data_IF_189896544322
#
_entry.id   IF_189896544322
#
_cell.length_a   1.000
_cell.length_b   1.000
_cell.length_c   1.000
_cell.angle_alpha   90.00
_cell.angle_beta   90.00
_cell.angle_gamma   90.00
#
_symmetry.space_group_name_H-M   'P 1'
#
loop_
_entity.id
_entity.type
_entity.pdbx_description
1 polymer ?
#
# COMPACT_ATOMS: atom_id res chain seq x y z
N UNK A 1 -10.01 1.60 21.36
CA UNK A 1 -11.31 1.66 20.82
C UNK A 1 -11.02 -0.05 19.66
N UNK A 2 -11.78 -0.18 19.22
CA UNK A 2 -11.81 -1.30 18.43
C UNK A 2 -12.55 -1.07 17.18
N UNK A 3 -12.09 -1.78 15.85
CA UNK A 3 -12.99 -1.25 14.43
C UNK A 3 -12.82 -3.14 14.19
N UNK A 4 -13.86 -3.30 13.46
CA UNK A 4 -14.57 -4.48 12.56
C UNK A 4 -14.00 -4.18 11.20
N UNK A 5 -12.96 -5.21 10.23
CA UNK A 5 -12.98 -5.25 8.89
C UNK A 5 -13.69 -6.93 8.72
N UNK A 6 -14.39 -6.90 7.79
CA UNK A 6 -14.89 -7.73 7.05
C UNK A 6 -14.60 -8.47 5.63
N UNK A 7 -13.53 -9.15 5.44
CA UNK A 7 -13.06 -10.09 4.35
C UNK A 7 -14.32 -10.73 4.19
N UNK A 8 -13.38 -11.67 2.63
CA UNK A 8 -14.98 -12.27 2.21
C UNK A 8 -14.95 -13.59 2.66
N UNK A 9 -13.69 -13.62 3.98
CA UNK A 9 -13.89 -15.44 4.12
C UNK A 9 -13.78 -15.06 5.67
N UNK A 10 -13.49 -14.55 6.64
CA UNK A 10 -13.62 -14.07 7.59
C UNK A 10 -13.49 -11.97 8.03
N UNK A 11 -13.83 -12.48 9.52
CA UNK A 11 -14.13 -10.89 10.12
C UNK A 11 -12.69 -10.61 11.09
N UNK A 12 -12.02 -9.51 10.80
CA UNK A 12 -11.17 -9.43 11.83
C UNK A 12 -11.50 -8.25 12.66
N UNK A 13 -11.02 -8.51 13.90
CA UNK A 13 -11.34 -7.31 14.66
C UNK A 13 -9.70 -6.77 15.08
N UNK A 14 -9.87 -4.98 14.57
CA UNK A 14 -8.42 -4.99 14.81
C UNK A 14 -8.59 -3.46 16.27
N UNK A 15 -8.03 -3.99 16.89
CA UNK A 15 -8.06 -3.11 18.22
C UNK A 15 -6.74 -1.93 18.18
N UNK A 16 -6.97 -0.90 18.88
CA UNK A 16 -6.00 0.11 19.02
C UNK A 16 -4.48 -0.56 19.91
N UNK A 17 -4.38 -1.36 20.85
CA UNK A 17 -3.66 -1.79 21.37
C UNK A 17 -2.82 -2.97 20.41
N UNK A 18 -3.37 -3.67 18.85
CA UNK A 18 -2.66 -4.26 18.35
C UNK A 18 -1.74 -3.37 17.17
N UNK A 19 -2.67 -1.80 16.69
CA UNK A 19 -1.75 -1.20 16.28
C UNK A 19 -0.49 -0.19 17.05
N UNK A 20 -0.93 -0.35 18.27
CA UNK A 20 0.59 0.37 18.63
C UNK A 20 1.48 -1.22 18.86
N UNK A 21 1.26 -2.19 19.32
CA UNK A 21 2.07 -3.44 19.09
C UNK A 21 2.96 -3.51 17.55
N UNK A 22 1.49 -3.29 16.71
CA UNK A 22 2.51 -3.46 14.81
C UNK A 22 3.60 -2.48 15.11
N UNK A 23 2.97 -0.79 15.63
CA UNK A 23 4.02 0.44 15.62
C UNK A 23 5.38 0.25 16.15
N UNK A 24 5.27 -0.39 17.37
CA UNK A 24 6.03 -0.95 17.67
C UNK A 24 7.53 -1.77 17.43
N UNK A 25 6.66 -2.57 17.08
CA UNK A 25 7.10 -3.74 16.27
C UNK A 25 8.19 -3.28 14.85
N UNK A 26 7.40 -2.52 14.07
CA UNK A 26 7.94 -2.76 12.65
C UNK A 26 8.33 -1.12 12.23
N UNK A 27 8.01 0.08 12.79
CA UNK A 27 8.33 1.55 13.07
C UNK A 27 9.46 2.00 14.20
N UNK A 28 10.48 2.07 13.71
CA UNK A 28 11.79 3.14 14.14
C UNK A 28 11.49 4.65 14.34
N UNK A 29 10.85 4.94 13.05
CA UNK A 29 10.86 6.27 12.87
C UNK A 29 9.89 6.75 13.43
N UNK A 30 10.25 8.15 14.65
CA UNK A 30 8.98 8.82 15.05
C UNK A 30 8.67 9.43 13.90
N UNK A 31 9.48 10.46 13.11
CA UNK A 31 8.69 10.86 11.99
C UNK A 31 7.36 10.22 11.57
N UNK A 32 7.97 9.50 10.52
CA UNK A 32 6.87 8.67 10.31
C UNK A 32 5.51 8.21 11.30
N UNK A 33 5.73 7.77 12.65
CA UNK A 33 4.90 7.75 13.07
C UNK A 33 4.05 8.60 13.66
N UNK A 34 4.41 10.17 13.43
CA UNK A 34 3.89 11.42 13.85
C UNK A 34 2.65 11.91 12.49
N UNK A 35 3.80 11.75 11.27
CA UNK A 35 2.73 11.98 9.95
C UNK A 35 1.78 11.15 9.31
N UNK A 36 1.81 9.80 9.96
CA UNK A 36 0.67 9.01 9.02
C UNK A 36 -0.44 8.68 9.96
N UNK A 37 -1.50 9.06 9.31
CA UNK A 37 -2.83 8.83 10.15
C UNK A 37 -3.60 7.13 10.62
N UNK A 38 -3.97 7.23 11.65
CA UNK A 38 -4.94 5.73 12.27
C UNK A 38 -5.24 5.40 11.20
N UNK A 39 -5.96 5.50 10.35
CA UNK A 39 -6.61 4.67 8.97
C UNK A 39 -5.25 4.44 8.50
N UNK A 40 -3.95 4.63 8.26
CA UNK A 40 -3.00 4.09 7.51
C UNK A 40 -2.49 2.96 8.00
N UNK A 41 -2.34 3.02 9.33
CA UNK A 41 -1.85 1.84 10.17
C UNK A 41 -2.58 0.69 10.03
N UNK A 42 -4.34 1.19 10.05
CA UNK A 42 -5.28 -0.07 9.83
C UNK A 42 -4.89 -0.53 8.58
N UNK A 43 -4.81 0.28 7.49
CA UNK A 43 -4.91 -0.39 6.52
C UNK A 43 -3.26 -1.38 6.27
N UNK A 44 -2.31 -0.77 6.95
CA UNK A 44 -1.14 -2.14 7.06
C UNK A 44 -1.81 -2.85 7.86
N UNK A 45 -2.02 -2.82 8.93
CA UNK A 45 -2.56 -4.11 9.73
C UNK A 45 -3.79 -5.49 8.89
N UNK A 46 -4.41 -4.52 8.24
CA UNK A 46 -5.36 -5.41 7.26
C UNK A 46 -4.35 -6.31 6.36
N UNK A 47 -3.19 -5.65 5.42
CA UNK A 47 -2.39 -6.33 4.61
C UNK A 47 -1.53 -7.13 5.26
N UNK A 48 -0.99 -6.63 6.48
CA UNK A 48 -0.10 -7.77 7.07
C UNK A 48 -0.97 -9.35 7.75
N UNK A 49 -2.11 -8.96 8.15
CA UNK A 49 -3.24 -9.82 8.20
C UNK A 49 -4.39 -10.74 7.35
N UNK A 50 -4.49 -10.30 6.16
CA UNK A 50 -5.30 -10.58 5.23
C UNK A 50 -4.42 -11.29 4.05
N UNK A 51 -3.48 -10.58 3.83
CA UNK A 51 -2.44 -11.26 2.81
C UNK A 51 -0.93 -11.38 2.83
N UNK A 52 -0.65 -10.78 4.40
CA UNK A 52 0.80 -12.09 4.75
C UNK A 52 2.15 -11.02 4.63
N UNK A 53 1.58 -9.72 4.15
CA UNK A 53 2.59 -8.87 3.66
C UNK A 53 3.13 -8.37 4.53
N UNK A 54 4.44 -8.48 4.47
CA UNK A 54 5.08 -7.51 5.90
C UNK A 54 5.34 -5.69 5.65
N UNK A 55 4.75 -5.68 7.01
CA UNK A 55 4.71 -4.09 7.25
C UNK A 55 6.29 -3.18 6.71
N UNK A 56 7.08 -3.69 7.20
CA UNK A 56 8.31 -3.20 6.23
C UNK A 56 8.75 -2.90 5.17
N UNK A 57 8.06 -3.74 4.15
CA UNK A 57 8.00 -3.79 2.62
C UNK A 57 7.44 -2.19 2.68
N UNK A 58 6.11 -2.30 3.16
CA UNK A 58 5.03 -1.08 3.09
C UNK A 58 5.63 0.29 3.19
N UNK A 59 6.57 0.32 4.52
CA UNK A 59 7.44 1.12 4.88
C UNK A 59 8.75 1.86 3.79
N UNK A 60 9.55 0.71 3.81
CA UNK A 60 10.47 0.69 3.12
C UNK A 60 9.99 1.34 1.63
N UNK A 61 9.22 0.85 0.92
CA UNK A 61 8.83 1.64 -0.37
C UNK A 61 8.18 2.98 -0.18
N UNK A 62 7.48 3.51 1.29
CA UNK A 62 7.05 4.95 1.47
C UNK A 62 8.54 5.57 1.02
N UNK A 63 9.62 5.12 2.06
CA UNK A 63 11.21 5.80 2.14
C UNK A 63 11.56 6.19 0.90
N UNK A 64 11.59 5.07 0.17
CA UNK A 64 12.67 5.12 -1.21
C UNK A 64 11.34 6.17 -2.29
N UNK A 65 10.23 6.27 -1.82
CA UNK A 65 9.66 7.13 -2.76
C UNK A 65 9.60 8.59 -2.26
N UNK A 66 9.93 9.14 -0.90
CA UNK A 66 10.13 9.79 -0.36
C UNK A 66 11.59 10.77 -0.75
N UNK A 67 12.61 9.46 -1.01
CA UNK A 67 13.98 9.82 -1.04
C UNK A 67 13.66 9.70 -2.39
N UNK A 68 13.29 10.09 -3.24
CA UNK A 68 13.04 9.93 -4.99
C UNK A 68 13.61 8.82 -5.74
N UNK A 69 13.52 8.39 -5.28
CA UNK A 69 14.27 6.80 -5.22
C UNK A 69 13.25 5.69 -5.92
N UNK A 70 12.62 5.88 -7.06
CA UNK A 70 11.86 4.40 -7.81
C UNK A 70 12.19 3.28 -7.08
N UNK A 71 11.60 2.41 -6.66
CA UNK A 71 11.85 1.51 -6.57
C UNK A 71 12.08 0.37 -7.69
N UNK A 72 13.29 0.87 -8.69
CA UNK A 72 13.78 0.42 -9.81
C UNK A 72 13.14 -1.27 -10.33
N UNK A 73 13.34 -2.21 -8.73
CA UNK A 73 13.28 -3.22 -9.47
C UNK A 73 12.03 -4.12 -8.98
N UNK A 74 10.61 -3.08 -8.50
CA UNK A 74 9.17 -3.84 -8.24
C UNK A 74 9.26 -3.59 -9.74
N UNK A 75 9.19 -4.59 -10.54
CA UNK A 75 8.56 -5.27 -11.55
C UNK A 75 7.08 -5.20 -11.41
N UNK A 76 6.50 -4.31 -11.96
CA UNK A 76 4.88 -4.18 -12.25
C UNK A 76 4.52 -5.63 -12.56
N UNK A 77 4.20 -6.73 -11.74
CA UNK A 77 3.60 -7.77 -12.00
C UNK A 77 2.55 -7.64 -12.25
N UNK A 78 2.42 -8.25 -13.62
CA UNK A 78 0.85 -8.34 -14.20
C UNK A 78 -0.24 -8.98 -13.45
N UNK A 79 -1.51 -8.48 -13.27
CA UNK A 79 -1.89 -9.23 -12.27
C UNK A 79 -2.05 -10.18 -12.55
N UNK A 80 -1.72 -11.29 -11.39
CA UNK A 80 -1.99 -12.54 -11.88
C UNK A 80 -3.79 -12.98 -11.88
N UNK A 81 -4.68 -11.87 -11.17
CA UNK A 81 -6.47 -12.27 -11.21
C UNK A 81 -6.63 -11.44 -12.32
N UNK A 82 -7.37 -11.53 -13.53
CA UNK A 82 -8.09 -11.03 -14.36
C UNK A 82 -9.18 -9.45 -13.96
N UNK A 83 -9.63 -10.23 -12.44
CA UNK A 83 -10.67 -9.23 -12.05
C UNK A 83 -9.97 -7.98 -11.51
N UNK A 84 -9.06 -8.29 -11.09
CA UNK A 84 -8.22 -6.84 -10.52
C UNK A 84 -7.66 -5.97 -11.65
N UNK A 85 -7.78 -6.47 -12.82
CA UNK A 85 -7.20 -5.22 -14.07
C UNK A 85 -9.37 -4.64 -14.48
N UNK A 86 -9.91 -5.17 -13.93
CA UNK A 86 -11.16 -4.36 -13.93
C UNK A 86 -11.48 -3.46 -13.15
N UNK A 87 -10.49 -3.36 -12.11
CA UNK A 87 -10.52 -1.97 -11.16
C UNK A 87 -9.35 -0.68 -12.19
N UNK A 88 -8.93 -1.10 -12.90
CA UNK A 88 -7.86 -0.80 -13.29
C UNK A 88 -8.47 0.03 -14.99
N UNK A 89 -9.31 -0.88 -16.01
CA UNK A 89 -10.59 -0.52 -16.78
C UNK A 89 -11.51 0.29 -16.35
N UNK A 90 -11.79 0.12 -15.20
CA UNK A 90 -12.61 0.87 -14.86
C UNK A 90 -12.93 2.44 -14.25
N UNK A 91 -11.71 3.00 -14.34
CA UNK A 91 -11.11 4.32 -14.63
C UNK A 91 -11.21 5.58 -13.36
N UNK A 92 -11.45 4.62 -12.21
CA UNK A 92 -11.29 5.08 -10.63
C UNK A 92 -9.91 5.55 -10.55
N UNK A 93 -8.80 4.36 -11.13
CA UNK A 93 -7.50 4.76 -10.70
C UNK A 93 -6.99 5.06 -12.22
N UNK A 94 -6.81 6.29 -12.19
CA UNK A 94 -5.75 6.82 -13.87
C UNK A 94 -4.54 6.61 -13.06
N UNK A 95 -4.06 5.44 -13.92
CA UNK A 95 -1.94 5.33 -13.51
C UNK A 95 -1.43 6.57 -13.47
N UNK A 96 -1.87 7.69 -14.57
CA UNK A 96 -1.27 8.42 -14.66
C UNK A 96 -0.66 9.50 -13.75
N UNK A 97 -1.37 9.17 -12.34
CA UNK A 97 -1.20 9.98 -11.50
C UNK A 97 -0.02 9.49 -10.50
N UNK A 98 1.01 8.24 -10.60
CA UNK A 98 1.52 7.53 -9.90
C UNK A 98 2.63 7.34 -10.75
N UNK A 99 2.61 7.88 -12.08
CA UNK A 99 3.73 7.35 -12.62
C UNK A 99 4.83 8.73 -12.69
N UNK A 100 6.11 8.05 -12.68
CA UNK A 100 7.18 9.14 -12.67
C UNK A 100 6.89 10.01 -13.75
N UNK A 101 7.52 11.03 -13.95
CA UNK A 101 7.46 11.46 -15.46
C UNK A 101 8.23 11.00 -16.55
N UNK A 102 9.93 9.93 -16.03
CA UNK A 102 9.93 9.79 -17.09
C UNK A 102 9.51 8.22 -17.84
N UNK A 103 8.45 7.82 -17.04
CA UNK A 103 7.54 7.11 -17.15
C UNK A 103 6.20 7.28 -18.81
N UNK A 104 5.82 8.81 -18.98
CA UNK A 104 4.75 9.22 -19.54
C UNK A 104 5.37 8.90 -21.40
N UNK A 105 6.53 8.71 -21.38
CA UNK A 105 7.06 8.83 -22.61
C UNK A 105 7.26 7.74 -23.70
N UNK A 106 6.76 6.97 -22.67
CA UNK A 106 6.90 5.37 -23.07
C UNK A 106 5.68 4.87 -24.32
N UNK A 107 6.19 3.99 -25.33
CA UNK A 107 4.96 4.01 -26.56
C UNK A 107 3.52 3.00 -25.45
N UNK A 108 4.12 2.26 -24.42
CA UNK A 108 2.88 1.50 -24.14
C UNK A 108 2.01 2.07 -22.70
N UNK A 109 2.42 3.53 -22.62
CA UNK A 109 1.72 4.13 -21.06
C UNK A 109 1.20 5.31 -21.81
N UNK A 110 0.84 5.38 -22.97
CA UNK A 110 0.17 6.63 -23.69
C UNK A 110 -1.29 7.46 -22.58
N UNK A 111 -0.33 7.75 -21.65
CA UNK A 111 -1.76 8.88 -20.76
C UNK A 111 -2.06 10.01 -21.73
N UNK A 112 -3.75 9.98 -22.56
CA UNK A 112 -4.00 10.74 -23.02
C UNK A 112 -4.35 12.56 -22.16
#
# INVERSE_FOLDING_TARGET
MAWTVNLQDREITITTAAIDVLKARFVRDEELLSRMSESWWRDIFVHMVAFGIDPTEIIQAVHNVEAGKPNSDVTVTKFRDESLKALLLHGTLSPCQYLPSAWKERPQYHCR
#
